data_IF_983544253405
#
_entry.id   IF_983544253405
#
_cell.length_a   1.000
_cell.length_b   1.000
_cell.length_c   1.000
_cell.angle_alpha   90.00
_cell.angle_beta   90.00
_cell.angle_gamma   90.00
#
_symmetry.space_group_name_H-M   'P 1'
#
loop_
_entity.id
_entity.type
_entity.pdbx_description
1 polymer ?
#
# COMPACT_ATOMS: atom_id res chain seq x y z
N UNK A 1 7.09 -26.58 -8.75
CA UNK A 1 6.47 -25.57 -9.89
C UNK A 1 5.42 -25.11 -9.94
N UNK A 2 4.46 -24.98 -8.56
CA UNK A 2 3.34 -23.77 -8.65
C UNK A 2 3.80 -22.53 -7.70
N UNK A 3 5.36 -22.15 -7.11
CA UNK A 3 5.06 -21.16 -6.32
C UNK A 3 5.24 -19.82 -7.62
N UNK A 4 5.89 -19.90 -9.00
CA UNK A 4 5.90 -18.83 -10.03
C UNK A 4 4.30 -18.10 -10.48
N UNK A 5 3.25 -19.74 -10.28
CA UNK A 5 1.94 -19.13 -11.22
C UNK A 5 1.07 -18.02 -10.09
N UNK A 6 1.40 -18.68 -8.92
CA UNK A 6 0.78 -18.02 -7.63
C UNK A 6 1.14 -16.57 -7.49
N UNK A 7 2.63 -16.47 -7.57
CA UNK A 7 3.19 -14.63 -7.45
C UNK A 7 3.27 -14.21 -8.43
N UNK A 8 2.76 -14.93 -9.62
CA UNK A 8 2.67 -13.98 -11.16
C UNK A 8 1.15 -13.36 -10.60
N UNK A 9 -0.23 -13.96 -10.57
CA UNK A 9 -1.65 -13.94 -10.25
C UNK A 9 -1.36 -12.80 -8.89
N UNK A 10 -0.65 -12.81 -7.49
CA UNK A 10 0.01 -11.84 -6.95
C UNK A 10 -0.05 -10.31 -7.79
N UNK A 11 0.97 -10.43 -8.41
CA UNK A 11 1.65 -9.51 -8.73
C UNK A 11 1.09 -8.49 -10.04
N UNK A 12 0.37 -9.46 -10.67
CA UNK A 12 -0.93 -8.84 -11.65
C UNK A 12 -2.05 -8.22 -10.57
N UNK A 13 -2.41 -8.72 -9.35
CA UNK A 13 -3.29 -8.34 -8.87
C UNK A 13 -2.93 -6.91 -8.29
N UNK A 14 -1.85 -7.06 -8.10
CA UNK A 14 -1.42 -5.64 -7.11
C UNK A 14 -0.91 -4.73 -7.73
N UNK A 15 -0.99 -4.88 -9.58
CA UNK A 15 -0.63 -4.18 -10.63
C UNK A 15 -1.58 -3.12 -10.87
N UNK A 16 -3.08 -4.17 -10.87
CA UNK A 16 -4.10 -3.38 -11.76
C UNK A 16 -4.50 -2.59 -10.26
N UNK A 17 -4.19 -2.72 -9.12
CA UNK A 17 -4.77 -2.28 -7.76
C UNK A 17 -3.82 -0.88 -7.55
N UNK A 18 -2.63 -0.50 -7.61
CA UNK A 18 -1.87 -0.01 -7.70
C UNK A 18 -2.25 1.27 -9.37
N UNK A 19 -2.62 0.22 -10.20
CA UNK A 19 -3.32 1.56 -11.43
C UNK A 19 -4.34 2.22 -11.29
N UNK A 20 -5.08 1.52 -10.16
CA UNK A 20 -6.75 2.19 -9.67
C UNK A 20 -6.13 3.41 -8.93
N UNK A 21 -4.87 2.85 -7.77
CA UNK A 21 -4.80 4.10 -7.02
C UNK A 21 -3.95 5.51 -7.55
N UNK A 22 -3.34 4.67 -8.62
CA UNK A 22 -2.59 5.95 -9.79
C UNK A 22 -3.19 7.04 -10.10
N UNK A 23 -4.79 6.51 -10.41
CA UNK A 23 -5.50 7.21 -10.72
C UNK A 23 -6.61 7.65 -9.71
N UNK A 24 -7.07 7.01 -8.93
CA UNK A 24 -8.03 6.97 -7.99
C UNK A 24 -7.73 8.01 -7.05
N UNK A 25 -6.54 8.02 -6.41
CA UNK A 25 -6.17 9.63 -5.35
C UNK A 25 -6.04 10.92 -5.67
N UNK A 26 -5.33 10.93 -7.04
CA UNK A 26 -5.34 12.64 -7.51
C UNK A 26 -6.98 12.69 -7.66
N UNK A 27 -7.76 12.11 -8.37
CA UNK A 27 -8.94 12.23 -9.01
C UNK A 27 -9.88 12.20 -7.87
N UNK A 28 -9.97 11.74 -6.96
CA UNK A 28 -11.67 11.18 -6.25
C UNK A 28 -10.85 11.45 -4.72
N UNK A 29 -9.72 10.75 -4.47
CA UNK A 29 -9.33 11.50 -2.55
C UNK A 29 -8.97 12.65 -2.85
N UNK A 30 -8.18 13.28 -3.67
CA UNK A 30 -7.78 14.47 -3.48
C UNK A 30 -8.88 15.52 -3.28
N UNK A 31 -10.19 15.35 -3.52
CA UNK A 31 -11.00 16.78 -3.57
C UNK A 31 -11.69 16.33 -2.22
N UNK A 32 -11.30 15.32 -1.24
CA UNK A 32 -11.35 15.24 0.49
C UNK A 32 -10.66 16.32 0.98
N UNK A 33 -9.67 16.75 0.36
CA UNK A 33 -8.42 17.47 0.81
C UNK A 33 -8.21 18.96 0.40
N UNK A 34 -8.33 19.25 -1.12
CA UNK A 34 -8.37 20.18 -2.44
C UNK A 34 -9.83 21.02 -2.55
N UNK A 35 -9.73 22.49 -3.16
CA UNK A 35 -10.54 22.97 -2.96
C UNK A 35 -10.96 22.41 -4.43
N UNK A 36 -12.65 22.18 -4.95
CA UNK A 36 -13.02 21.40 -5.63
C UNK A 36 -13.02 21.71 -6.80
N UNK A 37 -12.62 23.45 -7.15
CA UNK A 37 -12.64 24.16 -8.45
C UNK A 37 -11.33 23.49 -8.72
N UNK A 38 -10.71 22.68 -8.55
CA UNK A 38 -9.66 21.74 -9.61
C UNK A 38 -9.78 20.75 -10.13
N UNK A 39 -11.24 20.38 -9.91
CA UNK A 39 -11.71 19.05 -10.59
C UNK A 39 -12.85 19.35 -11.18
N UNK A 40 -12.83 18.46 -12.33
CA UNK A 40 -14.72 18.13 -13.42
C UNK A 40 -15.72 17.95 -12.43
N UNK A 41 -16.69 18.50 -12.51
CA UNK A 41 -17.61 18.42 -12.05
C UNK A 41 -18.59 16.61 -12.10
N UNK A 42 -18.24 16.06 -13.11
CA UNK A 42 -18.34 14.62 -12.75
C UNK A 42 -18.12 14.16 -11.94
N UNK A 43 -16.27 14.05 -11.86
CA UNK A 43 -15.93 13.55 -10.81
C UNK A 43 -16.24 14.05 -9.11
N UNK A 44 -16.85 15.24 -9.31
CA UNK A 44 -17.26 15.48 -7.57
C UNK A 44 -18.65 15.10 -7.51
N UNK A 45 -19.28 15.05 -8.52
CA UNK A 45 -20.95 14.26 -8.74
C UNK A 45 -20.55 13.33 -8.36
N UNK A 46 -19.62 12.18 -9.12
CA UNK A 46 -19.33 10.93 -8.90
C UNK A 46 -19.03 11.07 -7.33
N UNK A 47 -18.07 11.32 -6.80
CA UNK A 47 -17.71 11.31 -5.09
C UNK A 47 -19.28 11.65 -4.72
N UNK A 48 -19.63 12.52 -4.75
CA UNK A 48 -21.28 12.98 -4.12
C UNK A 48 -21.98 11.73 -4.08
N UNK A 49 -21.93 11.25 -4.87
CA UNK A 49 -23.32 9.76 -5.32
C UNK A 49 -23.02 8.67 -4.38
N UNK A 50 -21.25 8.63 -4.53
CA UNK A 50 -21.20 7.24 -3.76
C UNK A 50 -20.97 7.72 -2.26
N UNK A 51 -21.12 8.74 -1.59
CA UNK A 51 -21.28 9.27 -0.45
C UNK A 51 -22.14 9.35 0.13
N UNK A 52 -23.18 9.19 -0.61
CA UNK A 52 -24.65 9.37 -0.23
C UNK A 52 -25.56 7.98 -0.70
N UNK A 53 -25.16 7.21 -1.68
CA UNK A 53 -25.68 5.67 -1.78
C UNK A 53 -24.96 4.84 -0.54
N UNK A 54 -23.90 4.47 -0.55
CA UNK A 54 -23.72 4.18 0.38
C UNK A 54 -23.26 4.64 2.25
N UNK A 55 -23.93 5.31 2.29
CA UNK A 55 -23.77 6.43 3.50
C UNK A 55 -22.55 6.61 4.00
N UNK A 56 -21.68 6.65 3.42
CA UNK A 56 -20.38 6.77 4.01
C UNK A 56 -19.49 8.53 4.47
N UNK A 57 -20.15 8.31 6.44
CA UNK A 57 -20.22 9.40 6.45
C UNK A 57 -18.90 10.50 6.64
N UNK A 58 -17.68 9.23 6.21
CA UNK A 58 -16.10 9.75 6.19
C UNK A 58 -16.19 10.68 5.18
N UNK A 59 -16.59 10.17 4.17
CA UNK A 59 -16.53 10.86 2.75
C UNK A 59 -17.68 12.24 2.87
N UNK A 60 -18.51 11.84 3.46
CA UNK A 60 -19.31 13.71 3.49
C UNK A 60 -19.35 14.21 4.87
N UNK A 61 -18.80 13.84 5.95
CA UNK A 61 -18.71 14.85 6.82
C UNK A 61 -17.21 15.14 7.21
N UNK A 62 -15.72 13.79 6.65
CA UNK A 62 -14.36 14.38 6.41
C UNK A 62 -14.21 14.75 7.78
N UNK A 63 -14.81 13.53 8.66
CA UNK A 63 -13.63 14.05 10.17
C UNK A 63 -12.30 14.63 9.86
N UNK A 64 -11.41 15.27 10.59
CA UNK A 64 -10.18 15.39 10.87
C UNK A 64 -9.23 14.35 10.66
N UNK A 65 -9.11 13.16 11.22
CA UNK A 65 -9.00 11.98 11.77
C UNK A 65 -8.62 11.51 9.92
N UNK A 66 -9.86 11.40 8.91
CA UNK A 66 -9.65 10.65 8.19
C UNK A 66 -9.25 11.59 7.28
N UNK A 67 -9.62 13.22 7.17
CA UNK A 67 -8.59 14.25 6.23
C UNK A 67 -7.11 13.50 5.94
N UNK A 68 -6.67 13.79 7.71
CA UNK A 68 -5.23 13.15 7.81
C UNK A 68 -4.56 11.76 6.79
N UNK A 69 -5.59 10.79 7.17
CA UNK A 69 -5.34 9.69 5.90
C UNK A 69 -5.18 9.57 4.91
N UNK A 70 -5.92 10.91 4.30
CA UNK A 70 -6.09 11.21 2.70
C UNK A 70 -4.64 11.95 2.56
N UNK A 71 -4.34 12.56 3.28
CA UNK A 71 -3.15 13.87 3.17
C UNK A 71 -2.06 11.96 2.83
N UNK A 72 -1.83 11.45 4.12
CA UNK A 72 -1.18 10.05 3.96
C UNK A 72 -1.08 9.81 2.87
N UNK A 73 -2.42 9.54 2.28
CA UNK A 73 -2.10 8.54 1.12
C UNK A 73 -1.93 9.61 0.05
N UNK A 74 -2.03 10.26 -0.39
CA UNK A 74 -1.90 11.67 -1.65
C UNK A 74 -0.44 11.52 -1.33
N UNK A 75 0.52 11.96 -0.04
CA UNK A 75 1.83 12.73 -0.15
C UNK A 75 2.59 10.93 -0.09
N UNK A 76 2.51 9.85 0.53
CA UNK A 76 2.99 8.48 0.25
C UNK A 76 2.94 7.47 0.02
N UNK A 77 1.01 7.24 0.26
CA UNK A 77 0.70 5.78 -0.51
C UNK A 77 1.22 6.21 -2.18
N UNK A 78 0.63 7.43 -2.59
CA UNK A 78 0.21 7.46 -4.01
C UNK A 78 1.75 7.72 -4.64
N UNK A 79 2.47 8.36 -4.01
CA UNK A 79 3.81 7.98 -4.87
C UNK A 79 4.80 6.69 -4.50
N UNK A 80 4.11 6.52 -3.25
CA UNK A 80 4.62 4.93 -3.58
C UNK A 80 3.90 3.77 -4.72
N UNK A 81 2.65 4.16 -5.01
CA UNK A 81 2.28 2.95 -5.46
C UNK A 81 2.43 3.03 -6.86
N UNK A 82 3.17 4.49 -7.50
CA UNK A 82 3.44 4.81 -8.99
C UNK A 82 5.26 4.25 -9.49
N UNK A 83 5.59 4.38 -7.48
CA UNK A 83 6.66 3.41 -7.78
C UNK A 83 6.53 1.61 -7.74
N UNK A 84 5.87 1.13 -7.50
CA UNK A 84 5.22 -0.09 -7.74
C UNK A 84 4.88 -0.57 -8.43
N UNK A 85 4.48 0.34 -9.52
CA UNK A 85 3.95 -0.04 -10.49
C UNK A 85 5.46 0.07 -11.56
N UNK A 86 6.03 0.91 -11.48
CA UNK A 86 7.01 0.88 -12.18
C UNK A 86 8.31 -0.35 -11.95
N UNK A 87 8.18 -0.64 -10.73
CA UNK A 87 9.03 -1.72 -10.35
C UNK A 87 8.39 -3.19 -10.66
N UNK A 88 6.66 -3.35 -10.84
CA UNK A 88 6.33 -4.43 -11.52
C UNK A 88 6.99 -4.35 -12.82
N UNK A 89 6.75 -3.60 -14.03
CA UNK A 89 6.83 -3.60 -15.11
C UNK A 89 8.38 -3.78 -15.49
N UNK A 90 9.15 -2.70 -15.00
CA UNK A 90 10.51 -2.64 -15.16
C UNK A 90 11.54 -3.75 -14.40
N UNK A 91 10.91 -4.70 -13.95
CA UNK A 91 11.05 -6.09 -12.69
C UNK A 91 11.98 -5.84 -12.00
N UNK A 92 12.16 -4.74 -10.96
CA UNK A 92 13.15 -4.39 -10.35
C UNK A 92 12.80 -4.62 -8.86
N UNK A 93 14.44 -5.23 -8.21
CA UNK A 93 14.42 -6.05 -7.17
C UNK A 93 13.88 -5.37 -5.92
N UNK A 94 14.08 -3.88 -5.68
CA UNK A 94 13.49 -3.17 -4.59
C UNK A 94 11.69 -3.52 -4.79
N UNK A 95 11.08 -3.71 -5.44
CA UNK A 95 9.55 -3.75 -5.62
C UNK A 95 9.33 -4.66 -3.74
N UNK A 96 9.70 -5.44 -3.46
CA UNK A 96 9.44 -5.97 -2.32
C UNK A 96 9.03 -5.28 -1.13
N UNK A 97 10.33 -4.26 -1.02
CA UNK A 97 10.84 -3.62 0.28
C UNK A 97 9.58 -2.18 -0.18
N UNK A 98 9.29 -2.07 -1.20
CA UNK A 98 8.46 -0.84 -1.32
C UNK A 98 6.78 -1.03 -0.99
N UNK A 99 6.61 -2.60 -2.12
CA UNK A 99 5.32 -3.26 -1.49
C UNK A 99 5.18 -3.22 -0.13
N UNK A 100 5.77 -3.57 0.53
CA UNK A 100 6.11 -4.06 2.44
C UNK A 100 5.74 -3.06 2.80
N UNK A 101 6.55 -1.71 2.22
CA UNK A 101 6.08 -0.07 3.32
C UNK A 101 4.70 0.14 2.79
N UNK A 102 4.42 0.03 1.66
CA UNK A 102 2.67 0.41 1.09
C UNK A 102 1.96 -0.36 1.79
N UNK A 103 2.04 -1.93 2.12
CA UNK A 103 1.09 -2.72 2.37
C UNK A 103 0.70 -2.52 3.79
N UNK A 104 2.02 -1.84 4.60
CA UNK A 104 1.59 -1.39 6.19
C UNK A 104 1.45 -0.17 6.35
N UNK A 105 1.60 0.82 5.86
CA UNK A 105 1.11 1.64 5.79
C UNK A 105 -0.79 1.49 5.57
N UNK A 106 -1.10 1.25 3.64
CA UNK A 106 -2.55 1.39 4.27
C UNK A 106 -3.07 0.19 5.07
N UNK A 107 -2.31 -0.90 5.37
CA UNK A 107 -3.13 -1.64 6.63
C UNK A 107 -3.47 -0.97 7.90
N UNK A 108 -2.37 -0.43 8.18
CA UNK A 108 -2.26 0.64 9.53
C UNK A 108 -3.63 2.00 8.97
N UNK A 109 -3.42 2.52 7.95
CA UNK A 109 -4.95 3.26 7.53
C UNK A 109 -6.36 2.30 7.58
N UNK A 110 -6.28 1.82 7.12
CA UNK A 110 -7.62 0.99 6.96
C UNK A 110 -7.86 0.26 8.21
N UNK A 111 -7.11 -0.15 9.36
CA UNK A 111 -7.87 -0.24 10.10
C UNK A 111 -8.03 0.65 11.35
N UNK A 112 -7.34 1.92 11.36
CA UNK A 112 -7.86 3.28 11.94
C UNK A 112 -9.38 3.49 10.77
N UNK A 113 -9.64 3.01 10.10
CA UNK A 113 -10.93 4.02 9.65
C UNK A 113 -12.01 2.34 9.58
N UNK A 114 -11.68 1.12 9.93
CA UNK A 114 -12.96 0.53 9.82
C UNK A 114 -13.13 0.11 11.55
N UNK A 115 -12.05 0.78 12.42
CA UNK A 115 -11.79 1.20 14.21
C UNK A 115 -13.68 1.62 14.30
N UNK A 116 -13.30 3.31 13.29
CA UNK A 116 -13.93 4.21 13.69
C UNK A 116 -15.37 3.99 13.07
N UNK A 117 -15.55 3.13 11.54
CA UNK A 117 -16.84 2.54 11.11
C UNK A 117 -17.30 2.26 12.33
N UNK A 118 -16.82 1.11 13.18
CA UNK A 118 -17.45 -0.17 13.78
C UNK A 118 -17.66 0.33 15.04
N UNK A 119 -17.09 1.14 15.13
CA UNK A 119 -17.32 1.74 17.08
C UNK A 119 -18.26 3.52 17.10
N UNK A 120 -18.70 3.47 15.39
CA UNK A 120 -19.36 5.00 15.73
C UNK A 120 -20.78 4.07 15.43
N UNK A 121 -21.04 2.83 14.87
CA UNK A 121 -22.72 2.44 14.58
C UNK A 121 -23.09 3.13 13.56
N UNK A 122 -22.62 3.50 12.87
CA UNK A 122 -23.39 4.86 11.67
C UNK A 122 -23.05 3.78 10.28
N UNK A 123 -22.19 2.75 10.51
CA UNK A 123 -21.80 1.71 9.12
C UNK A 123 -22.80 0.86 8.44
N UNK A 124 -23.13 0.83 7.48
CA UNK A 124 -24.16 -0.38 6.97
C UNK A 124 -22.82 -1.30 6.56
N UNK A 125 -23.52 -2.49 6.34
CA UNK A 125 -22.71 -4.01 5.96
C UNK A 125 -22.17 -4.01 4.32
N UNK A 126 -22.94 -3.05 3.61
CA UNK A 126 -22.50 -2.59 2.29
C UNK A 126 -20.91 -1.95 2.62
N UNK A 127 -21.22 -0.79 3.09
CA UNK A 127 -20.61 0.31 3.36
C UNK A 127 -18.67 -0.34 3.81
N UNK A 128 -18.76 -1.43 5.02
CA UNK A 128 -18.19 -2.57 5.26
C UNK A 128 -17.65 -3.34 4.48
N UNK A 129 -18.21 -3.80 3.48
CA UNK A 129 -18.29 -4.97 1.94
C UNK A 129 -16.81 -3.33 1.07
N UNK A 130 -17.59 -2.35 1.29
CA UNK A 130 -16.18 -1.26 0.27
C UNK A 130 -15.01 -1.52 1.25
N UNK A 131 -14.99 -1.45 2.32
CA UNK A 131 -13.58 -1.07 2.63
C UNK A 131 -12.76 -2.62 2.98
N UNK A 132 -13.02 -3.21 3.25
CA UNK A 132 -12.31 -4.94 3.59
C UNK A 132 -11.61 -5.14 2.29
N UNK A 133 -11.80 -4.96 1.31
CA UNK A 133 -11.03 -5.28 -0.01
C UNK A 133 -9.44 -4.60 0.10
N UNK A 134 -9.67 -3.37 0.29
CA UNK A 134 -8.86 -2.49 0.87
C UNK A 134 -7.64 -3.21 1.62
N UNK A 135 -8.42 -3.20 2.46
CA UNK A 135 -7.64 -3.82 4.01
C UNK A 135 -6.98 -5.03 3.39
N UNK A 136 -8.01 -6.30 2.81
CA UNK A 136 -7.09 -7.30 2.11
C UNK A 136 -6.02 -7.27 1.17
N UNK A 137 -6.08 -5.80 0.53
CA UNK A 137 -5.03 -5.66 -0.49
C UNK A 137 -3.81 -5.28 0.17
N UNK A 138 -3.60 -4.80 1.22
CA UNK A 138 -3.10 -4.25 2.23
C UNK A 138 -1.89 -4.71 2.74
N UNK A 139 -2.72 -6.43 3.19
CA UNK A 139 -2.58 -7.20 3.86
C UNK A 139 -1.54 -8.36 2.42
N UNK A 140 -2.50 -8.55 1.15
CA UNK A 140 -1.52 -9.00 -0.24
C UNK A 140 -0.19 -8.12 -0.28
N UNK A 141 -0.44 -6.68 0.10
CA UNK A 141 1.18 -6.34 -0.19
C UNK A 141 2.16 -6.65 0.85
N UNK A 142 1.93 -6.98 1.85
CA UNK A 142 2.71 -7.62 3.20
C UNK A 142 3.24 -8.43 2.82
N UNK A 143 2.42 -9.15 2.59
CA UNK A 143 2.97 -10.82 2.17
C UNK A 143 3.76 -10.98 0.83
N UNK A 144 3.57 -10.53 -0.07
CA UNK A 144 3.92 -10.15 -1.13
C UNK A 144 5.82 -9.47 -0.93
N UNK A 145 5.51 -8.50 -0.23
CA UNK A 145 7.22 -8.07 0.10
C UNK A 145 7.95 -8.89 1.03
N UNK A 146 7.28 -9.60 1.76
CA UNK A 146 7.73 -10.65 2.43
C UNK A 146 8.59 -11.79 1.98
N UNK A 147 8.21 -12.34 0.91
CA UNK A 147 8.23 -13.65 0.58
C UNK A 147 9.89 -13.48 -0.07
N UNK A 148 10.54 -12.19 -0.98
CA UNK A 148 11.65 -12.53 -0.93
C UNK A 148 12.93 -12.01 0.39
N UNK A 149 12.44 -11.32 0.75
CA UNK A 149 13.50 -11.26 2.15
C UNK A 149 13.58 -12.22 2.72
N UNK A 150 12.81 -13.31 2.90
CA UNK A 150 13.03 -14.74 3.95
C UNK A 150 14.17 -14.98 3.07
N UNK A 151 13.95 -15.32 1.59
CA UNK A 151 15.32 -15.64 0.71
C UNK A 151 16.60 -15.15 1.57
N UNK A 152 17.04 -13.76 0.92
CA UNK A 152 18.13 -13.65 1.66
C UNK A 152 18.62 -13.42 2.97
N UNK A 153 17.98 -13.28 3.74
CA UNK A 153 17.77 -13.67 5.09
C UNK A 153 18.76 -14.87 5.51
N UNK A 154 17.61 -16.04 4.90
CA UNK A 154 18.01 -17.22 4.93
C UNK A 154 19.39 -17.98 4.19
N UNK A 155 20.13 -16.78 3.67
CA UNK A 155 21.52 -16.89 2.01
C UNK A 155 22.27 -16.16 3.08
N UNK A 156 22.21 -15.22 4.29
CA UNK A 156 23.12 -14.58 4.85
C UNK A 156 23.73 -15.41 6.00
N UNK A 157 24.75 -16.83 5.54
CA UNK A 157 25.30 -17.22 6.47
C UNK A 157 26.66 -16.24 6.30
N UNK A 158 27.49 -15.69 7.26
CA UNK A 158 28.50 -14.84 7.59
C UNK A 158 29.63 -16.30 6.72
N UNK A 159 30.45 -15.65 6.01
CA UNK A 159 31.55 -16.03 5.04
C UNK A 159 32.46 -15.66 5.61
N UNK A 160 33.07 -16.68 6.97
CA UNK A 160 34.20 -16.64 7.25
C UNK A 160 35.18 -15.16 6.69
N UNK A 161 35.54 -14.72 7.56
CA UNK A 161 37.04 -13.99 7.53
C UNK A 161 38.08 -14.77 7.69
N UNK A 162 38.76 -15.08 6.71
CA UNK A 162 39.83 -15.76 6.14
C UNK A 162 41.05 -14.37 6.58
N UNK A 163 41.40 -14.33 8.25
CA UNK A 163 42.22 -13.67 8.73
C UNK A 163 43.76 -14.72 7.72
N UNK A 164 44.03 -13.22 7.27
CA UNK A 164 45.30 -14.06 6.60
C UNK A 164 46.56 -13.70 8.07
N UNK A 165 47.69 -15.32 7.92
CA UNK A 165 48.26 -15.60 9.04
C UNK A 165 49.46 -14.88 8.61
N UNK A 166 49.61 -13.96 10.02
CA UNK A 166 51.43 -13.20 9.47
C UNK A 166 52.16 -14.18 10.07
N UNK A 167 52.89 -13.90 8.86
CA UNK A 167 54.47 -14.63 8.44
C UNK A 167 55.44 -14.41 9.91
N UNK A 168 55.76 -14.77 10.71
CA UNK A 168 56.42 -15.38 11.72
C UNK A 168 57.67 -14.80 11.38
N UNK A 169 58.50 -13.88 11.29
CA UNK A 169 59.86 -13.71 11.39
C UNK A 169 60.70 -14.01 12.24
N UNK A 170 61.17 -14.88 11.96
CA UNK A 170 62.63 -14.92 12.98
C UNK A 170 63.18 -14.22 13.35
N UNK A 171 64.29 -13.99 14.29
CA UNK A 171 65.82 -13.24 14.45
C UNK A 171 66.65 -13.96 14.25
N UNK A 172 67.15 -13.69 13.76
CA UNK A 172 68.70 -14.75 14.85
C UNK A 172 69.79 -13.61 15.02
#
# INVERSE_FOLDING_TARGET
MGTSVFLKLIDFILFVFFMVIAVAAPLIDAQTCLPLAFFPDFLINLKRWYGHHYGDYLIIEKPHFFVGLVWLELLFQWPLSLLNLYAILASKSWFNTTCLIYGASVLTSMVAILAELLGSGKASDDLLMMYYPFLGLGMLCILRGLIQNSSKISGSRPKSSRIPALARRKKA
#
